data_IF_817033970010
#
_entry.id   IF_817033970010
#
_cell.length_a   1.000
_cell.length_b   1.000
_cell.length_c   1.000
_cell.angle_alpha   90.00
_cell.angle_beta   90.00
_cell.angle_gamma   90.00
#
_symmetry.space_group_name_H-M   'P 1'
#
loop_
_entity.id
_entity.type
_entity.pdbx_description
1 polymer ?
#
# COMPACT_ATOMS: atom_id res chain seq x y z
N UNK A 1 -8.31 -17.60 5.66
CA UNK A 1 -9.70 -18.63 4.64
C UNK A 1 -9.96 -17.72 3.66
N UNK A 2 -9.64 -18.38 2.45
CA UNK A 2 -10.01 -17.73 1.08
C UNK A 2 -11.47 -17.40 1.10
N UNK A 3 -12.16 -16.76 0.61
CA UNK A 3 -13.76 -16.80 0.80
C UNK A 3 -14.10 -17.18 -0.91
N UNK A 4 -13.97 -17.92 -1.68
CA UNK A 4 -14.47 -18.25 -3.03
C UNK A 4 -15.64 -18.16 -3.41
N UNK A 5 -16.07 -16.77 -3.64
CA UNK A 5 -17.00 -15.88 -3.87
C UNK A 5 -17.48 -16.49 -5.63
N UNK A 6 -18.68 -17.30 -5.18
CA UNK A 6 -18.90 -17.24 -6.69
C UNK A 6 -20.49 -16.06 -6.82
N UNK A 7 -19.54 -15.75 -8.49
CA UNK A 7 -20.18 -14.70 -8.50
C UNK A 7 -20.86 -14.84 -10.74
N UNK A 8 -21.79 -14.41 -10.83
CA UNK A 8 -22.61 -14.66 -11.96
C UNK A 8 -21.67 -13.03 -12.76
N UNK A 9 -21.61 -13.19 -13.83
CA UNK A 9 -20.96 -11.40 -14.76
C UNK A 9 -22.52 -10.77 -14.88
N UNK A 10 -23.27 -12.00 -15.95
CA UNK A 10 -24.49 -11.56 -16.02
C UNK A 10 -25.51 -12.28 -15.76
N UNK A 11 -26.36 -11.50 -13.87
CA UNK A 11 -27.07 -12.15 -13.60
C UNK A 11 -28.48 -12.02 -14.22
N UNK A 12 -28.74 -11.03 -14.98
CA UNK A 12 -30.10 -10.88 -15.41
C UNK A 12 -30.35 -11.99 -16.38
N UNK A 13 -29.13 -13.14 -16.92
CA UNK A 13 -29.76 -14.48 -17.73
C UNK A 13 -30.21 -15.33 -17.28
N UNK A 14 -30.37 -15.31 -15.78
CA UNK A 14 -30.61 -15.83 -14.71
C UNK A 14 -32.75 -16.20 -14.99
N UNK A 15 -33.10 -14.72 -15.02
CA UNK A 15 -34.57 -14.54 -15.66
C UNK A 15 -35.11 -15.46 -16.64
N UNK A 16 -34.24 -16.03 -17.39
CA UNK A 16 -34.97 -16.60 -18.39
C UNK A 16 -34.84 -18.27 -18.59
N UNK A 17 -34.28 -18.32 -16.86
CA UNK A 17 -34.86 -19.58 -16.26
C UNK A 17 -36.22 -19.35 -16.36
N UNK A 18 -37.02 -18.72 -16.06
CA UNK A 18 -38.52 -18.07 -16.32
C UNK A 18 -39.53 -19.13 -17.10
N UNK A 19 -38.23 -19.36 -18.36
CA UNK A 19 -38.69 -19.95 -19.61
C UNK A 19 -38.83 -21.23 -19.44
N UNK A 20 -38.56 -22.24 -18.38
CA UNK A 20 -38.60 -23.48 -18.22
C UNK A 20 -40.19 -23.78 -17.64
N UNK A 21 -40.87 -23.29 -16.75
CA UNK A 21 -42.38 -23.69 -16.46
C UNK A 21 -43.06 -23.58 -17.64
N UNK A 22 -42.99 -22.28 -18.34
CA UNK A 22 -43.58 -21.87 -19.80
C UNK A 22 -43.57 -22.87 -20.48
N UNK A 23 -42.15 -24.06 -20.87
CA UNK A 23 -42.04 -25.05 -21.59
C UNK A 23 -42.69 -25.96 -21.26
N UNK A 24 -42.37 -26.22 -19.44
CA UNK A 24 -43.26 -27.87 -18.98
C UNK A 24 -45.02 -27.32 -19.23
N UNK A 25 -45.22 -26.16 -18.44
CA UNK A 25 -46.92 -25.93 -19.24
C UNK A 25 -47.25 -26.38 -20.58
N UNK A 26 -46.58 -25.53 -21.50
CA UNK A 26 -46.76 -26.33 -22.92
C UNK A 26 -46.84 -27.57 -23.67
N UNK A 27 -45.39 -28.60 -22.66
CA UNK A 27 -45.42 -29.93 -23.02
C UNK A 27 -46.73 -30.70 -22.37
N UNK A 28 -47.01 -29.97 -21.48
CA UNK A 28 -48.07 -31.31 -20.57
C UNK A 28 -49.83 -30.46 -21.51
N UNK A 29 -49.81 -29.32 -21.85
CA UNK A 29 -50.99 -29.00 -22.47
C UNK A 29 -51.01 -29.78 -24.05
N UNK A 30 -49.69 -29.80 -24.60
CA UNK A 30 -49.91 -30.59 -25.91
C UNK A 30 -50.43 -32.13 -25.64
N UNK A 31 -49.44 -32.89 -24.82
CA UNK A 31 -49.93 -34.33 -24.22
C UNK A 31 -51.30 -34.53 -23.47
N UNK A 32 -51.88 -33.30 -22.83
CA UNK A 32 -53.29 -33.54 -22.60
C UNK A 32 -54.46 -33.46 -23.92
N UNK A 33 -54.17 -32.38 -24.76
CA UNK A 33 -54.44 -32.37 -26.04
C UNK A 33 -54.38 -33.50 -27.19
N UNK A 34 -53.58 -33.95 -27.11
CA UNK A 34 -53.36 -35.25 -27.54
C UNK A 34 -53.72 -36.30 -27.42
N UNK A 35 -53.49 -36.43 -26.00
CA UNK A 35 -54.54 -37.78 -25.30
C UNK A 35 -56.13 -37.40 -25.72
N UNK A 36 -56.55 -36.34 -25.69
CA UNK A 36 -57.92 -35.70 -25.57
C UNK A 36 -58.00 -36.28 -27.18
N UNK A 37 -57.88 -35.77 -28.26
CA UNK A 37 -58.05 -36.41 -29.58
C UNK A 37 -57.76 -37.48 -29.87
N UNK A 38 -57.03 -38.27 -29.72
CA UNK A 38 -56.27 -39.54 -29.83
C UNK A 38 -58.17 -40.42 -28.82
N UNK A 39 -58.49 -40.19 -27.81
CA UNK A 39 -59.69 -40.71 -27.12
C UNK A 39 -60.82 -40.34 -27.93
N UNK A 40 -61.03 -39.66 -29.02
CA UNK A 40 -61.89 -39.10 -29.95
C UNK A 40 -61.55 -40.04 -30.60
N UNK A 41 -61.07 -40.53 -31.49
CA UNK A 41 -60.51 -41.01 -33.15
C UNK A 41 -60.62 -42.74 -32.96
N UNK A 42 -60.01 -42.96 -31.90
CA UNK A 42 -60.23 -44.84 -31.68
C UNK A 42 -60.39 -45.16 -30.08
N UNK A 43 -60.57 -46.43 -30.03
CA UNK A 43 -60.82 -47.37 -28.84
C UNK A 43 -59.43 -47.55 -28.29
N UNK A 44 -59.54 -47.48 -26.97
CA UNK A 44 -58.13 -47.81 -26.83
C UNK A 44 -57.50 -48.95 -27.08
N UNK A 45 -58.22 -50.29 -27.04
CA UNK A 45 -57.73 -51.66 -27.72
C UNK A 45 -57.03 -51.32 -29.55
N UNK A 46 -57.61 -50.46 -30.59
CA UNK A 46 -57.21 -50.31 -31.94
C UNK A 46 -55.50 -49.34 -31.55
N UNK A 47 -55.60 -47.84 -30.50
CA UNK A 47 -54.38 -47.53 -30.22
C UNK A 47 -52.91 -48.46 -30.23
N UNK A 48 -53.35 -49.42 -29.49
CA UNK A 48 -52.02 -50.29 -29.51
C UNK A 48 -51.26 -51.02 -30.93
N UNK A 49 -52.49 -50.86 -31.77
CA UNK A 49 -52.24 -52.36 -32.53
C UNK A 49 -51.91 -50.89 -34.16
N UNK A 50 -52.18 -49.58 -33.78
CA UNK A 50 -52.07 -48.40 -35.00
C UNK A 50 -50.72 -47.57 -35.18
N UNK A 51 -50.25 -47.69 -33.37
CA UNK A 51 -49.00 -47.19 -33.25
C UNK A 51 -47.89 -48.24 -32.13
N UNK A 52 -47.42 -48.93 -32.46
CA UNK A 52 -46.74 -50.23 -31.83
C UNK A 52 -45.60 -49.51 -31.11
N UNK A 53 -45.02 -48.45 -31.61
CA UNK A 53 -43.75 -48.21 -31.32
C UNK A 53 -43.83 -46.44 -30.49
N UNK A 54 -44.73 -46.18 -30.01
CA UNK A 54 -45.29 -44.90 -29.66
C UNK A 54 -44.84 -45.01 -27.79
N UNK A 55 -43.72 -44.85 -27.65
CA UNK A 55 -43.76 -44.92 -26.39
C UNK A 55 -43.00 -43.34 -25.43
N UNK A 56 -44.39 -43.26 -24.73
CA UNK A 56 -44.69 -42.58 -24.00
C UNK A 56 -42.67 -42.28 -23.40
N UNK A 57 -42.34 -43.04 -22.67
CA UNK A 57 -40.86 -42.73 -22.04
C UNK A 57 -40.14 -41.99 -22.55
N UNK A 58 -40.05 -42.40 -24.13
CA UNK A 58 -39.00 -41.88 -25.25
C UNK A 58 -39.11 -40.44 -25.18
N UNK A 59 -40.42 -39.75 -25.41
CA UNK A 59 -40.91 -38.84 -25.55
C UNK A 59 -40.96 -37.43 -24.19
N UNK A 60 -40.77 -38.56 -23.08
CA UNK A 60 -40.04 -37.96 -21.65
C UNK A 60 -38.96 -37.78 -21.81
N UNK A 61 -38.25 -38.28 -22.00
CA UNK A 61 -36.87 -38.58 -22.08
C UNK A 61 -36.06 -37.17 -23.06
N UNK A 62 -36.65 -37.57 -24.01
CA UNK A 62 -35.77 -36.32 -24.93
C UNK A 62 -36.63 -34.68 -24.77
N UNK A 63 -37.71 -34.67 -23.76
CA UNK A 63 -37.93 -33.49 -22.91
C UNK A 63 -37.04 -32.93 -22.55
N UNK A 64 -36.92 -34.00 -20.87
CA UNK A 64 -36.17 -34.06 -20.17
C UNK A 64 -34.24 -33.29 -20.81
N UNK A 65 -34.32 -33.98 -21.56
CA UNK A 65 -32.97 -33.98 -22.12
C UNK A 65 -32.67 -32.24 -23.12
N UNK A 66 -33.94 -31.99 -23.24
CA UNK A 66 -33.96 -30.51 -24.24
C UNK A 66 -34.28 -29.91 -23.06
N UNK A 67 -34.78 -29.89 -21.99
CA UNK A 67 -34.98 -28.85 -20.91
C UNK A 67 -33.41 -28.50 -20.19
N UNK A 68 -32.65 -29.98 -19.70
CA UNK A 68 -31.31 -29.92 -18.95
C UNK A 68 -30.35 -29.37 -20.15
N UNK A 69 -30.39 -28.95 -21.40
CA UNK A 69 -29.72 -28.57 -22.37
C UNK A 69 -29.54 -26.91 -22.34
N UNK A 70 -31.25 -26.65 -22.75
CA UNK A 70 -31.63 -25.02 -22.00
C UNK A 70 -31.58 -24.49 -20.55
N UNK A 71 -31.08 -25.52 -19.85
CA UNK A 71 -30.84 -25.07 -18.12
C UNK A 71 -29.14 -24.62 -18.13
N UNK A 72 -28.45 -25.73 -18.94
CA UNK A 72 -27.01 -25.13 -18.71
C UNK A 72 -26.53 -24.27 -19.61
N UNK A 73 -27.40 -23.98 -20.73
CA UNK A 73 -27.49 -23.17 -21.76
C UNK A 73 -27.22 -21.69 -21.28
N UNK A 74 -28.50 -21.18 -20.65
CA UNK A 74 -28.97 -20.11 -19.40
C UNK A 74 -27.80 -20.17 -18.43
N UNK A 75 -27.21 -21.28 -17.60
CA UNK A 75 -25.93 -20.72 -16.70
C UNK A 75 -24.66 -20.79 -17.43
N UNK A 76 -24.18 -21.51 -18.58
CA UNK A 76 -23.08 -20.84 -19.08
C UNK A 76 -23.38 -19.70 -19.73
N UNK A 77 -24.58 -19.17 -19.98
CA UNK A 77 -24.43 -17.66 -20.99
C UNK A 77 -24.27 -16.83 -19.27
N UNK A 78 -25.41 -16.91 -18.37
CA UNK A 78 -24.35 -16.21 -17.14
C UNK A 78 -22.97 -16.01 -17.15
N UNK A 79 -22.23 -16.69 -16.89
CA UNK A 79 -21.00 -17.03 -17.33
C UNK A 79 -20.48 -16.75 -15.43
N UNK A 80 -20.58 -18.20 -14.97
CA UNK A 80 -19.79 -18.18 -13.53
C UNK A 80 -18.57 -18.02 -13.78
N UNK A 81 -18.15 -17.17 -12.53
CA UNK A 81 -16.99 -16.57 -12.36
C UNK A 81 -16.50 -17.39 -11.20
N UNK A 82 -15.06 -17.79 -10.79
CA UNK A 82 -14.74 -18.32 -9.56
C UNK A 82 -13.45 -16.59 -9.53
N UNK A 83 -13.53 -16.28 -8.54
CA UNK A 83 -12.37 -15.07 -8.92
C UNK A 83 -12.23 -14.55 -6.86
N UNK A 84 -11.26 -14.64 -6.68
CA UNK A 84 -10.42 -13.92 -5.61
C UNK A 84 -10.84 -12.26 -5.37
N UNK A 85 -11.78 -12.02 -5.48
CA UNK A 85 -11.43 -9.99 -5.45
C UNK A 85 -10.02 -10.12 -5.26
N UNK A 86 -9.82 -9.50 -6.25
CA UNK A 86 -8.61 -8.74 -5.90
C UNK A 86 -9.46 -7.69 -5.41
N UNK A 87 -9.17 -7.30 -4.02
CA UNK A 87 -9.62 -5.77 -3.24
C UNK A 87 -8.27 -5.04 -4.31
N UNK A 88 -8.33 -3.97 -4.47
CA UNK A 88 -7.86 -2.93 -4.84
C UNK A 88 -7.77 -2.43 -3.63
N UNK A 89 -6.64 -3.38 -2.24
CA UNK A 89 -6.11 -2.13 -1.39
C UNK A 89 -6.42 -0.86 -2.03
N UNK A 90 -7.23 0.05 -2.06
CA UNK A 90 -5.94 1.25 -2.12
C UNK A 90 -5.10 1.79 -0.91
N UNK A 91 -3.76 1.29 -1.10
CA UNK A 91 -2.56 1.92 0.06
C UNK A 91 -2.80 2.94 -0.11
N UNK A 92 -3.01 4.12 0.40
CA UNK A 92 -3.34 5.14 1.26
C UNK A 92 -1.98 5.08 1.77
N UNK A 93 -0.96 6.35 0.66
CA UNK A 93 0.28 6.16 0.79
C UNK A 93 0.31 6.87 1.93
N UNK A 94 1.42 7.07 2.85
CA UNK A 94 1.99 8.08 3.72
C UNK A 94 3.03 8.79 3.23
N UNK A 95 2.69 10.13 3.96
CA UNK A 95 4.02 11.19 3.82
C UNK A 95 4.47 10.94 4.53
N UNK A 96 6.16 10.59 4.66
CA UNK A 96 7.15 10.60 4.84
C UNK A 96 8.21 11.78 5.15
N UNK A 97 8.55 12.21 6.35
CA UNK A 97 9.54 13.71 6.54
C UNK A 97 11.01 12.56 7.06
N UNK A 98 11.55 12.91 6.22
CA UNK A 98 13.18 12.69 7.59
C UNK A 98 13.78 13.86 7.18
N UNK A 99 14.02 13.98 8.57
CA UNK A 99 14.36 15.33 9.40
C UNK A 99 16.12 14.69 9.60
N UNK A 100 17.03 15.29 9.11
CA UNK A 100 18.12 14.52 9.05
C UNK A 100 19.41 15.60 9.97
N UNK A 101 19.69 15.24 11.12
CA UNK A 101 20.74 15.71 11.63
C UNK A 101 22.49 15.94 11.00
N UNK A 102 22.81 17.56 10.44
CA UNK A 102 24.00 17.71 9.90
C UNK A 102 24.87 18.50 10.90
N UNK A 103 24.81 18.31 11.84
CA UNK A 103 26.12 18.94 12.68
C UNK A 103 27.28 18.65 12.40
N UNK A 104 28.19 19.06 13.24
CA UNK A 104 29.45 18.93 13.42
C UNK A 104 29.82 16.82 13.78
N UNK A 105 29.01 17.14 14.85
CA UNK A 105 29.07 15.49 15.68
C UNK A 105 28.50 14.41 14.51
N UNK A 106 27.76 14.77 13.68
CA UNK A 106 27.64 13.89 12.67
C UNK A 106 28.79 13.21 12.22
N UNK A 107 29.88 13.73 11.88
CA UNK A 107 30.61 13.77 11.26
C UNK A 107 31.78 12.60 12.13
N UNK A 108 31.15 12.01 13.29
CA UNK A 108 31.86 11.23 14.38
C UNK A 108 32.04 10.09 13.67
N UNK A 109 32.97 8.93 13.45
CA UNK A 109 33.38 7.75 13.43
C UNK A 109 33.26 6.56 14.03
N UNK A 110 32.06 6.66 15.23
CA UNK A 110 32.11 5.36 16.11
C UNK A 110 30.94 4.79 15.61
N UNK A 111 30.12 5.20 14.32
CA UNK A 111 29.30 4.38 13.56
C UNK A 111 30.16 4.93 12.13
N UNK A 112 30.74 3.45 11.49
CA UNK A 112 31.41 3.45 10.15
C UNK A 112 30.53 3.54 9.31
N UNK A 113 30.42 4.94 8.09
CA UNK A 113 32.08 5.34 7.67
C UNK A 113 31.97 6.68 8.64
N UNK A 114 30.75 7.32 8.81
CA UNK A 114 30.51 8.24 9.98
C UNK A 114 28.65 8.53 10.00
N UNK A 115 28.79 8.99 10.96
CA UNK A 115 26.96 8.93 11.50
C UNK A 115 26.28 9.15 10.51
N UNK A 116 26.43 10.32 9.68
CA UNK A 116 25.85 11.11 8.72
C UNK A 116 25.25 9.94 7.38
N UNK A 117 26.68 9.64 7.00
CA UNK A 117 26.89 8.61 5.97
C UNK A 117 26.20 7.07 6.55
N UNK A 118 26.47 6.95 8.05
CA UNK A 118 25.24 5.50 8.12
C UNK A 118 23.71 6.18 8.32
N UNK A 119 23.63 7.26 8.26
CA UNK A 119 21.94 7.61 8.56
C UNK A 119 21.34 7.81 7.11
N UNK A 120 22.47 8.10 6.25
CA UNK A 120 21.97 8.28 4.36
C UNK A 120 22.23 6.97 3.43
N UNK A 121 23.27 6.15 4.20
CA UNK A 121 22.66 4.70 3.69
C UNK A 121 21.04 3.86 4.55
N UNK A 122 20.58 4.57 6.06
CA UNK A 122 19.40 3.87 6.72
C UNK A 122 18.56 4.07 5.62
N UNK A 123 18.17 5.64 5.14
CA UNK A 123 17.60 6.54 4.48
C UNK A 123 17.22 5.69 3.32
N UNK A 124 18.38 5.29 2.83
CA UNK A 124 18.53 4.96 1.28
C UNK A 124 17.78 3.53 0.94
N UNK A 125 17.97 2.33 1.96
CA UNK A 125 17.45 1.24 2.48
C UNK A 125 15.81 1.18 2.50
N UNK A 126 15.57 2.57 3.20
CA UNK A 126 13.77 2.84 3.67
C UNK A 126 13.11 3.23 2.36
N UNK A 127 14.00 4.48 1.63
CA UNK A 127 13.35 4.49 0.09
C UNK A 127 13.34 2.98 -0.83
N UNK A 128 14.44 2.76 -0.98
CA UNK A 128 13.97 1.37 -1.53
C UNK A 128 12.96 -0.11 -0.96
N UNK A 129 12.18 0.44 -0.17
CA UNK A 129 11.23 -0.52 0.50
C UNK A 129 9.53 0.49 0.33
N UNK A 130 9.81 1.21 -0.32
CA UNK A 130 8.57 2.25 -0.26
C UNK A 130 7.76 1.75 -1.75
N UNK A 131 6.79 2.24 -2.03
CA UNK A 131 5.67 1.89 -3.02
C UNK A 131 4.50 2.63 -3.14
N UNK A 132 4.46 4.25 -3.41
CA UNK A 132 3.29 4.60 -3.27
C UNK A 132 3.52 5.73 -2.66
N UNK A 133 4.09 5.73 -1.74
CA UNK A 133 4.47 6.46 -0.54
C UNK A 133 4.98 7.93 -1.16
N UNK A 134 5.12 9.01 -0.52
CA UNK A 134 5.68 10.31 -0.29
C UNK A 134 6.94 10.25 0.24
N UNK A 135 7.65 10.91 -0.01
CA UNK A 135 9.00 11.55 0.82
C UNK A 135 9.10 12.88 0.71
N UNK A 136 10.03 13.00 1.64
CA UNK A 136 10.21 14.62 2.05
C UNK A 136 11.54 14.46 2.39
N UNK A 137 12.83 15.59 2.62
CA UNK A 137 13.66 15.22 3.30
C UNK A 137 14.09 16.74 3.80
N UNK A 138 13.99 17.05 5.09
CA UNK A 138 14.59 18.03 6.11
C UNK A 138 16.22 18.06 5.90
N UNK A 139 16.92 18.39 6.40
CA UNK A 139 17.97 18.87 6.72
C UNK A 139 18.42 20.18 8.21
N UNK A 140 18.65 19.92 9.18
CA UNK A 140 18.88 20.65 9.92
C UNK A 140 20.50 20.34 10.96
N UNK A 141 20.71 21.78 11.47
CA UNK A 141 22.21 21.34 12.97
C UNK A 141 21.09 23.72 13.29
N UNK A 142 21.94 24.17 13.56
CA UNK A 142 21.39 25.67 14.02
C UNK A 142 20.04 26.34 13.70
N UNK A 143 20.25 25.64 12.10
CA UNK A 143 18.55 26.16 12.22
C UNK A 143 18.49 25.11 10.77
N UNK A 144 16.90 24.63 10.55
CA UNK A 144 16.73 23.87 9.88
C UNK A 144 16.01 24.30 8.17
N UNK A 145 16.12 23.66 7.17
CA UNK A 145 15.89 23.80 5.27
C UNK A 145 15.20 22.75 4.54
N UNK A 146 14.20 22.90 4.18
CA UNK A 146 13.87 21.96 3.40
C UNK A 146 14.56 21.67 2.57
N UNK A 147 15.33 20.61 2.07
CA UNK A 147 16.33 19.75 1.05
C UNK A 147 15.46 19.22 -0.27
N UNK A 148 14.61 18.56 -0.02
CA UNK A 148 13.32 17.55 -0.42
C UNK A 148 12.20 17.80 -0.31
N UNK A 149 11.44 18.55 -1.12
CA UNK A 149 9.90 19.00 -1.20
C UNK A 149 9.09 17.48 -0.96
N UNK A 150 8.05 17.20 -0.84
CA UNK A 150 6.97 15.78 -0.76
C UNK A 150 7.32 15.55 -2.41
N UNK A 151 7.78 14.63 -2.41
CA UNK A 151 7.62 13.83 -3.71
C UNK A 151 7.00 12.03 -3.79
N UNK A 152 7.17 11.67 -5.00
CA UNK A 152 6.97 10.06 -5.24
C UNK A 152 8.12 9.51 -6.03
N UNK A 153 8.72 10.81 -6.35
CA UNK A 153 9.91 10.54 -6.95
C UNK A 153 11.41 10.17 -6.33
N UNK A 154 11.44 8.74 -5.94
CA UNK A 154 12.71 8.27 -5.36
C UNK A 154 13.90 8.55 -5.96
N UNK A 155 14.26 8.75 -7.18
CA UNK A 155 15.51 8.77 -7.96
C UNK A 155 15.94 10.18 -7.51
N UNK A 156 14.93 11.33 -7.26
CA UNK A 156 15.42 12.52 -6.79
C UNK A 156 15.55 12.84 -5.34
N UNK A 157 14.93 11.79 -4.57
CA UNK A 157 15.16 11.65 -3.02
C UNK A 157 16.33 10.94 -2.93
N UNK A 158 16.92 10.08 -3.07
CA UNK A 158 18.46 9.50 -3.61
C UNK A 158 19.35 10.54 -3.82
N UNK A 159 19.13 11.14 -4.93
CA UNK A 159 19.72 12.48 -5.74
C UNK A 159 20.37 13.08 -4.92
N UNK A 160 19.14 13.74 -4.19
CA UNK A 160 19.40 14.64 -2.89
C UNK A 160 20.37 14.45 -1.69
N UNK A 161 19.98 13.18 -1.43
CA UNK A 161 20.05 12.76 -0.43
C UNK A 161 22.08 12.00 -0.63
N UNK A 162 22.24 12.06 -1.39
CA UNK A 162 23.72 11.69 -1.38
C UNK A 162 24.22 13.34 -1.51
N UNK A 163 23.94 14.30 -1.94
CA UNK A 163 24.57 15.47 -2.02
C UNK A 163 24.86 16.07 -0.31
N UNK A 164 23.90 15.26 0.99
CA UNK A 164 23.69 15.92 1.90
C UNK A 164 25.34 15.86 2.74
N UNK A 165 26.02 16.83 3.09
CA UNK A 165 26.87 16.78 4.09
C UNK A 165 26.62 18.11 4.95
N UNK A 166 27.97 17.72 6.10
CA UNK A 166 27.67 19.00 6.93
C UNK A 166 27.85 20.37 6.92
N UNK A 167 28.13 20.54 5.72
CA UNK A 167 28.86 22.37 4.93
C UNK A 167 28.11 23.27 4.78
N UNK A 168 26.56 22.07 4.90
CA UNK A 168 25.63 22.84 4.20
C UNK A 168 24.86 23.81 4.32
N UNK A 169 24.85 24.02 6.26
CA UNK A 169 24.47 24.58 7.12
C UNK A 169 25.96 25.62 8.07
N UNK A 170 26.08 26.77 7.70
CA UNK A 170 27.15 27.59 8.30
C UNK A 170 26.62 27.30 9.52
N UNK A 171 25.61 27.77 10.54
CA UNK A 171 24.80 27.79 11.52
C UNK A 171 25.17 26.59 12.26
N UNK A 172 26.24 25.85 13.34
CA UNK A 172 26.47 25.00 13.83
C UNK A 172 25.15 25.30 15.28
N UNK A 173 25.16 24.02 15.63
CA UNK A 173 23.84 23.71 16.67
C UNK A 173 23.02 22.43 16.80
N UNK A 174 22.16 22.49 17.55
CA UNK A 174 21.24 21.16 16.72
C UNK A 174 19.86 21.89 17.56
N UNK A 175 18.68 21.92 16.55
CA UNK A 175 17.68 22.29 16.98
C UNK A 175 16.28 21.53 16.56
N UNK A 176 16.46 20.51 17.11
CA UNK A 176 15.40 19.42 16.36
C UNK A 176 14.02 20.06 16.86
N UNK A 177 13.47 20.89 17.66
CA UNK A 177 12.01 21.26 17.12
C UNK A 177 11.59 22.10 16.13
N UNK A 178 12.59 23.20 15.73
CA UNK A 178 12.84 23.48 14.40
C UNK A 178 12.68 22.90 13.21
N UNK A 179 13.51 21.78 12.90
CA UNK A 179 13.34 20.59 12.34
C UNK A 179 11.60 20.02 11.84
N UNK A 180 11.45 19.39 13.57
CA UNK A 180 9.91 19.07 13.59
C UNK A 180 9.01 19.74 12.95
N UNK A 181 8.82 21.24 13.38
CA UNK A 181 7.84 22.53 12.93
C UNK A 181 8.02 22.81 11.70
N UNK A 182 9.20 22.42 10.71
CA UNK A 182 9.17 22.82 9.52
C UNK A 182 8.82 21.63 8.72
N UNK A 183 8.34 20.46 9.52
CA UNK A 183 8.52 19.12 8.97
C UNK A 183 6.59 19.36 8.65
N UNK A 184 6.06 19.62 10.22
CA UNK A 184 5.19 20.16 9.87
C UNK A 184 3.96 20.44 9.10
N UNK A 185 4.51 22.03 8.64
CA UNK A 185 3.90 23.23 7.53
C UNK A 185 4.37 22.53 6.27
N UNK A 186 5.54 21.48 6.26
CA UNK A 186 6.01 21.16 4.82
C UNK A 186 4.79 19.81 4.34
N UNK A 187 4.16 19.51 5.30
CA UNK A 187 2.83 18.51 4.77
C UNK A 187 1.84 19.17 4.34
N UNK A 188 1.71 20.48 4.48
CA UNK A 188 0.48 21.30 3.85
C UNK A 188 -0.71 20.58 4.36
N UNK A 189 -1.99 20.68 3.50
CA UNK A 189 -3.23 19.98 3.15
C UNK A 189 -3.69 18.49 3.09
N UNK A 190 -2.52 18.19 2.82
CA UNK A 190 -2.47 16.31 2.92
C UNK A 190 -3.30 15.69 3.35
N UNK A 191 -4.02 14.68 2.65
CA UNK A 191 -5.07 13.47 3.28
C UNK A 191 -4.25 12.07 3.71
N UNK A 192 -3.32 12.13 3.39
CA UNK A 192 -2.06 10.89 3.61
C UNK A 192 -2.12 11.05 5.15
N UNK A 193 -1.94 9.67 5.82
CA UNK A 193 -1.11 9.43 7.04
C UNK A 193 0.58 10.38 6.68
N UNK A 194 0.88 10.79 7.75
CA UNK A 194 1.56 11.50 7.98
C UNK A 194 3.07 10.72 9.01
N UNK A 195 4.38 10.59 8.66
CA UNK A 195 5.24 10.55 9.63
C UNK A 195 6.53 11.29 9.23
N UNK A 196 7.06 11.58 10.43
CA UNK A 196 8.51 12.29 10.68
C UNK A 196 9.23 11.31 11.12
N UNK A 197 10.13 10.94 10.48
CA UNK A 197 11.56 10.69 11.44
C UNK A 197 12.54 11.37 11.27
N UNK A 198 13.13 11.45 12.33
CA UNK A 198 14.08 12.82 13.01
C UNK A 198 15.41 11.31 13.09
N UNK A 199 16.57 12.21 12.19
CA UNK A 199 17.50 10.95 12.88
C UNK A 199 18.52 11.92 13.24
N UNK A 200 19.15 12.12 14.85
CA UNK A 200 20.23 12.90 15.47
C UNK A 200 21.35 12.02 16.33
N UNK A 201 22.28 12.53 16.80
CA UNK A 201 23.17 12.08 18.27
C UNK A 201 22.69 12.51 19.67
N UNK A 202 21.44 13.22 19.38
CA UNK A 202 20.62 13.67 20.37
C UNK A 202 21.29 14.63 21.39
N UNK A 203 22.29 15.01 20.48
CA UNK A 203 23.07 16.91 21.32
C UNK A 203 21.77 17.63 20.94
N UNK A 204 20.62 17.96 21.88
CA UNK A 204 19.78 18.89 21.55
C UNK A 204 20.50 20.13 22.16
N UNK A 205 20.59 21.72 21.49
CA UNK A 205 20.70 22.68 22.22
C UNK A 205 19.66 23.43 22.64
N UNK A 206 18.23 23.04 22.47
CA UNK A 206 16.61 24.09 22.90
C UNK A 206 16.26 23.30 23.59
N UNK A 207 15.84 24.38 24.95
CA UNK A 207 15.38 24.18 25.88
C UNK A 207 13.67 23.52 25.76
N UNK A 208 14.21 22.56 25.18
CA UNK A 208 12.51 21.77 25.79
C UNK A 208 11.36 22.49 24.31
N UNK A 209 12.15 22.72 23.47
CA UNK A 209 11.31 23.08 21.98
C UNK A 209 11.06 22.17 21.28
N UNK A 210 11.71 20.70 21.15
CA UNK A 210 11.65 19.84 20.99
C UNK A 210 10.41 18.96 21.16
N UNK A 211 10.55 18.58 22.46
CA UNK A 211 9.19 18.20 23.59
C UNK A 211 8.21 19.14 22.74
N UNK A 212 7.71 20.32 22.72
CA UNK A 212 6.42 20.69 22.57
C UNK A 212 6.07 20.57 21.21
N UNK A 213 7.15 20.80 19.93
CA UNK A 213 7.09 20.66 18.76
C UNK A 213 6.34 18.83 18.25
N UNK A 214 7.00 17.73 19.30
CA UNK A 214 6.50 16.58 18.93
C UNK A 214 4.96 16.55 19.48
N UNK A 215 4.98 17.49 20.69
CA UNK A 215 3.31 17.50 21.34
C UNK A 215 2.48 18.44 19.94
N UNK A 216 2.48 19.17 19.44
CA UNK A 216 2.04 19.13 18.44
C UNK A 216 1.59 18.66 17.40
N UNK A 217 2.89 17.84 16.78
CA UNK A 217 2.31 16.91 15.96
C UNK A 217 1.57 15.87 16.18
N UNK A 218 1.77 15.04 17.45
CA UNK A 218 0.93 14.01 18.01
C UNK A 218 -0.69 15.14 18.34
N UNK A 219 -0.94 16.05 17.90
CA UNK A 219 -2.11 16.94 18.51
C UNK A 219 -2.68 16.79 16.92
N UNK A 220 -1.89 17.11 15.74
CA UNK A 220 -2.43 17.21 14.59
C UNK A 220 -2.13 15.26 13.77
N UNK A 221 -2.26 14.00 14.71
CA UNK A 221 -2.41 13.11 14.36
C UNK A 221 -0.80 12.58 13.26
N UNK A 222 0.21 13.18 13.22
CA UNK A 222 1.32 13.17 12.67
C UNK A 222 1.93 12.04 13.95
N UNK A 223 2.96 10.97 13.07
CA UNK A 223 4.17 10.15 14.77
C UNK A 223 5.02 10.25 13.82
N UNK A 224 5.57 10.28 15.32
CA UNK A 224 7.29 10.98 14.92
C UNK A 224 7.93 9.77 15.40
N UNK A 225 9.14 9.28 14.55
CA UNK A 225 9.89 8.62 15.24
C UNK A 225 11.50 8.98 14.89
N UNK A 226 12.01 8.84 16.44
CA UNK A 226 13.27 9.36 16.53
C UNK A 226 14.61 7.93 16.32
N UNK A 227 15.40 8.12 15.60
CA UNK A 227 16.42 7.08 15.71
C UNK A 227 18.08 8.19 15.85
N UNK A 228 18.46 7.55 17.14
CA UNK A 228 19.72 8.04 17.59
C UNK A 228 21.25 7.44 16.98
N UNK A 229 22.18 8.18 16.80
CA UNK A 229 23.25 7.49 15.91
C UNK A 229 24.57 8.25 16.33
N UNK A 230 25.11 7.14 17.39
CA UNK A 230 26.36 7.47 18.17
C UNK A 230 26.62 6.00 18.71
N UNK A 231 27.32 6.08 19.77
CA UNK A 231 27.71 5.46 20.43
C UNK A 231 27.93 5.69 22.14
N UNK A 232 27.63 5.23 23.50
CA UNK A 232 27.63 6.22 24.38
C UNK A 232 29.11 6.10 25.03
N UNK A 233 30.10 5.50 24.39
CA UNK A 233 30.94 5.90 24.88
C UNK A 233 31.90 7.19 23.99
N UNK A 234 30.88 7.33 22.72
CA UNK A 234 31.59 8.77 22.24
C UNK A 234 32.75 8.52 21.32
N UNK A 235 32.72 9.33 20.55
CA UNK A 235 33.85 9.32 19.67
C UNK A 235 34.27 10.94 19.28
N UNK A 236 35.70 11.20 19.00
CA UNK A 236 36.10 12.55 18.70
C UNK A 236 36.17 12.83 17.27
N UNK A 237 35.56 14.34 16.97
CA UNK A 237 34.86 14.79 15.81
C UNK A 237 36.13 14.81 14.75
N UNK A 238 36.12 14.40 13.45
CA UNK A 238 37.20 14.23 12.57
C UNK A 238 37.03 15.36 11.81
N UNK A 239 38.40 16.16 11.80
CA UNK A 239 38.52 17.55 10.71
C UNK A 239 39.20 17.02 9.50
N UNK A 240 38.79 17.44 8.20
CA UNK A 240 38.82 17.12 6.65
C UNK A 240 39.52 18.13 5.76
N UNK A 241 40.59 18.41 5.34
CA UNK A 241 41.17 19.16 4.36
C UNK A 241 40.00 19.07 3.37
N UNK A 242 40.31 19.97 2.56
CA UNK A 242 39.74 20.68 0.94
C UNK A 242 39.87 18.84 -0.21
N UNK A 243 41.00 18.19 0.69
CA UNK A 243 41.50 16.90 -0.54
C UNK A 243 41.19 15.72 0.33
N UNK A 244 39.97 15.72 1.29
CA UNK A 244 39.53 14.76 2.47
C UNK A 244 40.42 14.33 2.50
N UNK A 245 41.88 14.56 3.15
CA UNK A 245 42.64 13.72 4.58
C UNK A 245 42.62 14.58 5.57
N UNK A 246 42.26 13.40 6.60
CA UNK A 246 42.44 14.10 8.45
C UNK A 246 43.30 14.53 8.40
N UNK A 247 43.37 15.92 8.95
CA UNK A 247 44.17 17.17 9.36
C UNK A 247 44.31 17.19 11.12
N UNK A 248 43.01 16.35 11.61
CA UNK A 248 43.31 16.47 13.29
C UNK A 248 42.16 16.10 13.62
N UNK A 249 41.30 16.36 15.07
CA UNK A 249 40.41 16.60 15.56
C UNK A 249 39.91 17.97 16.02
N UNK A 250 38.50 17.92 16.27
CA UNK A 250 37.63 19.11 16.61
C UNK A 250 38.35 19.28 18.00
N UNK A 251 38.60 20.69 18.41
CA UNK A 251 39.14 21.43 19.59
C UNK A 251 38.25 22.76 20.13
N UNK A 252 38.04 21.88 21.85
CA UNK A 252 37.39 23.37 22.61
C UNK A 252 38.51 24.25 22.48
N UNK A 253 37.41 25.48 23.19
CA UNK A 253 38.13 26.69 23.47
C UNK A 253 39.60 26.92 24.33
N UNK A 254 39.25 25.77 24.83
CA UNK A 254 41.02 25.13 25.72
C UNK A 254 41.80 24.30 25.30
N UNK A 255 41.42 23.92 23.56
CA UNK A 255 42.64 22.84 23.58
C UNK A 255 42.36 21.76 23.54
N UNK A 256 41.31 21.18 23.86
CA UNK A 256 41.25 19.31 24.23
C UNK A 256 39.95 19.06 23.20
N UNK A 257 40.18 17.82 23.30
CA UNK A 257 39.24 17.29 22.03
C UNK A 257 37.86 16.82 22.32
N UNK A 258 36.98 17.49 21.30
CA UNK A 258 35.79 17.38 21.37
C UNK A 258 35.59 16.24 21.39
N UNK A 259 34.94 14.96 22.15
CA UNK A 259 34.06 14.18 22.55
C UNK A 259 32.42 13.97 22.19
N UNK A 260 31.80 13.88 21.01
CA UNK A 260 30.62 13.57 21.03
C UNK A 260 30.02 12.12 21.77
N UNK A 261 28.83 12.03 22.15
CA UNK A 261 28.24 11.09 22.82
C UNK A 261 26.62 10.72 22.32
N UNK A 262 26.06 9.73 21.93
CA UNK A 262 24.53 9.51 22.19
C UNK A 262 24.23 9.72 23.09
#
# INVERSE_FOLDING_TARGET
>A
METHILRFEHPEYLYWLLVIPVLIAIYVSIRIINKRQFKRFANDKFMEFLIPLASNGRSNIKFILFTMVVILGILASANLQTGSKMEESKREGIDLMFCIDISNSMNAEDIAPSRLERSKQAINNIINKLNGDRIGIIVFAGNAYVQLPITTDYAAAKLFLSTINTSLIPSQGTEIGTAINLAIKSFGNSEYNKAIIVISDGEDHENGDAIKAAQEAAKLGIKLYTIGMGLEEGAPIPLYNQYGKRTGYKKDNEGKIVITKL
#
